data_IF_253729477589
#
_entry.id   IF_253729477589
#
_cell.length_a   1.000
_cell.length_b   1.000
_cell.length_c   1.000
_cell.angle_alpha   90.00
_cell.angle_beta   90.00
_cell.angle_gamma   90.00
#
_symmetry.space_group_name_H-M   'P 1'
#
loop_
_entity.id
_entity.type
_entity.pdbx_description
1 polymer ?
#
# COMPACT_ATOMS: atom_id res chain seq x y z
N UNK A 1 8.39 -8.81 18.01
CA UNK A 1 8.40 -7.27 17.35
C UNK A 1 7.41 -7.21 17.08
N UNK A 2 6.96 -5.81 17.53
CA UNK A 2 5.51 -5.26 17.00
C UNK A 2 5.95 -4.78 15.26
N UNK A 3 4.83 -5.00 14.75
CA UNK A 3 4.98 -4.44 13.26
C UNK A 3 5.62 -2.90 12.84
N UNK A 4 4.99 -2.43 13.71
CA UNK A 4 4.68 -1.01 14.30
C UNK A 4 6.62 -0.34 13.76
N UNK A 5 7.69 -1.65 14.74
CA UNK A 5 8.92 -1.44 14.71
C UNK A 5 9.91 -1.53 13.42
N UNK A 6 9.00 -2.78 12.23
CA UNK A 6 9.96 -2.50 11.09
C UNK A 6 9.20 -1.40 10.07
N UNK A 7 8.41 -0.81 10.30
CA UNK A 7 7.80 0.57 9.75
C UNK A 7 8.64 1.34 9.89
N UNK A 8 9.25 1.69 11.61
CA UNK A 8 10.39 2.73 11.94
C UNK A 8 11.01 2.64 11.63
N UNK A 9 11.74 1.39 11.33
CA UNK A 9 13.07 0.74 11.31
C UNK A 9 13.50 1.06 9.34
N UNK A 10 12.46 1.05 8.68
CA UNK A 10 12.36 0.67 7.36
C UNK A 10 12.16 2.33 6.78
N UNK A 11 11.63 3.31 7.45
CA UNK A 11 10.84 4.44 6.85
C UNK A 11 12.45 5.37 6.96
N UNK A 12 12.10 6.09 5.87
CA UNK A 12 13.28 7.22 5.92
C UNK A 12 12.86 8.55 6.75
N UNK A 13 11.27 8.23 6.12
CA UNK A 13 10.69 9.63 7.54
C UNK A 13 9.90 9.07 8.37
N UNK A 14 10.13 9.43 9.80
CA UNK A 14 9.64 9.09 10.78
C UNK A 14 8.78 9.36 11.23
N UNK A 15 8.19 10.83 10.72
CA UNK A 15 6.75 11.33 10.58
C UNK A 15 5.78 10.40 9.69
N UNK A 16 6.28 10.22 8.65
CA UNK A 16 5.06 9.57 7.71
C UNK A 16 5.38 8.07 8.40
N UNK A 17 6.42 7.47 8.79
CA UNK A 17 6.41 5.88 9.55
C UNK A 17 5.04 6.21 10.71
N UNK A 18 5.02 7.13 11.63
CA UNK A 18 3.84 7.61 12.59
C UNK A 18 2.62 7.90 11.72
N UNK A 19 2.42 8.47 10.85
CA UNK A 19 0.81 8.37 10.40
C UNK A 19 0.65 7.07 9.24
N UNK A 20 1.44 6.24 9.22
CA UNK A 20 0.75 5.23 8.71
C UNK A 20 0.72 3.94 9.48
N UNK A 21 1.68 4.13 10.68
CA UNK A 21 1.53 3.30 11.95
C UNK A 21 0.01 3.63 12.25
N UNK A 22 -0.53 5.24 12.87
CA UNK A 22 -1.48 5.34 13.33
C UNK A 22 -3.01 4.86 12.59
N UNK A 23 -3.30 5.40 11.11
CA UNK A 23 -4.01 4.58 10.22
C UNK A 23 -4.41 3.04 10.36
N UNK A 24 -3.13 2.26 10.29
CA UNK A 24 -2.95 0.97 10.32
C UNK A 24 -3.77 0.65 11.96
N UNK A 25 -3.06 1.26 13.00
CA UNK A 25 -3.48 0.74 14.13
C UNK A 25 -5.11 1.16 14.52
N UNK A 26 -5.76 2.24 14.22
CA UNK A 26 -6.65 2.94 13.54
C UNK A 26 -8.20 2.28 13.08
N UNK A 27 -7.59 1.00 11.70
CA UNK A 27 -8.03 0.11 11.21
C UNK A 27 -8.07 -1.14 12.00
N UNK A 28 -7.40 -1.85 12.49
CA UNK A 28 -7.35 -2.89 13.69
C UNK A 28 -8.02 -2.80 14.49
N UNK A 29 -7.82 -1.88 15.27
CA UNK A 29 -9.05 -1.80 16.43
C UNK A 29 -10.28 -1.06 16.25
N UNK A 30 -11.05 -0.56 14.99
CA UNK A 30 -12.23 -0.05 14.94
C UNK A 30 -12.59 -1.20 13.45
N UNK A 31 -12.02 -1.68 13.17
CA UNK A 31 -12.81 -2.55 12.02
C UNK A 31 -12.56 -4.24 12.38
N UNK A 32 -12.53 -4.80 13.35
CA UNK A 32 -12.02 -6.02 13.86
C UNK A 32 -12.65 -7.05 13.08
N UNK A 33 -14.15 -6.85 12.33
CA UNK A 33 -14.82 -7.60 11.93
C UNK A 33 -14.03 -8.04 10.58
N UNK A 34 -13.57 -7.04 9.96
CA UNK A 34 -12.91 -7.15 8.28
C UNK A 34 -12.10 -8.57 8.60
N UNK A 35 -11.14 -8.38 9.51
CA UNK A 35 -9.97 -9.19 9.39
C UNK A 35 -10.31 -10.53 10.41
N UNK A 36 -11.66 -10.59 11.56
CA UNK A 36 -12.12 -11.70 11.65
C UNK A 36 -12.55 -12.90 10.60
N UNK A 37 -13.63 -12.34 9.66
CA UNK A 37 -14.23 -12.76 8.60
C UNK A 37 -14.02 -12.62 7.62
N UNK A 38 -12.37 -12.58 7.66
CA UNK A 38 -11.22 -12.93 6.16
C UNK A 38 -12.05 -11.83 5.21
N UNK A 39 -12.45 -11.36 5.61
CA UNK A 39 -13.47 -10.11 4.17
C UNK A 39 -12.23 -10.01 3.21
N UNK A 40 -12.64 -9.46 1.92
CA UNK A 40 -11.83 -9.42 0.83
C UNK A 40 -10.93 -7.85 0.97
N UNK A 41 -9.82 -7.88 0.09
CA UNK A 41 -9.22 -7.19 0.47
C UNK A 41 -9.26 -5.51 0.42
N UNK A 42 -9.71 -5.55 -1.19
CA UNK A 42 -11.03 -4.16 -1.17
C UNK A 42 -11.78 -3.69 0.02
N UNK A 43 -12.50 -4.58 0.66
CA UNK A 43 -12.80 -3.76 1.72
C UNK A 43 -12.33 -3.49 2.72
N UNK A 44 -11.27 -3.71 3.28
CA UNK A 44 -9.94 -3.78 4.07
C UNK A 44 -8.82 -2.41 3.36
N UNK A 45 -8.90 -2.51 2.39
CA UNK A 45 -7.62 -1.21 1.63
C UNK A 45 -9.17 -0.09 1.77
N UNK A 46 -9.84 -0.11 1.21
CA UNK A 46 -11.08 1.01 1.26
C UNK A 46 -10.77 1.70 2.83
N UNK A 47 -11.36 1.00 3.80
CA UNK A 47 -11.21 0.89 4.93
C UNK A 47 -9.86 1.97 5.56
N UNK A 48 -9.08 1.28 5.39
CA UNK A 48 -7.69 1.46 5.56
C UNK A 48 -7.26 3.15 5.17
N UNK A 49 -7.89 3.44 3.77
CA UNK A 49 -7.66 4.60 3.26
C UNK A 49 -8.33 5.90 3.55
N UNK A 50 -9.99 5.51 4.17
CA UNK A 50 -10.15 6.20 5.20
C UNK A 50 -9.28 7.05 6.35
N UNK A 51 -8.53 6.11 7.10
CA UNK A 51 -7.64 6.43 7.68
C UNK A 51 -6.27 6.96 7.70
N UNK A 52 -5.66 6.70 6.45
CA UNK A 52 -5.22 7.74 5.85
C UNK A 52 -5.04 8.65 5.35
N UNK A 53 -6.22 8.85 4.75
CA UNK A 53 -6.49 10.51 3.83
C UNK A 53 -6.60 11.24 5.66
N UNK A 54 -7.25 10.65 6.89
CA UNK A 54 -7.37 11.57 8.04
C UNK A 54 -5.66 12.26 8.65
N UNK A 55 -4.64 11.32 7.94
CA UNK A 55 -3.22 11.23 8.53
C UNK A 55 -2.37 12.50 7.07
N UNK A 56 -3.60 12.80 6.21
CA UNK A 56 -2.67 13.33 4.90
C UNK A 56 -3.45 14.31 4.36
N UNK A 57 -3.85 15.33 5.39
CA UNK A 57 -4.59 16.28 4.96
C UNK A 57 -4.14 17.50 3.72
N UNK A 58 -4.81 17.83 3.14
CA UNK A 58 -4.61 18.55 1.69
C UNK A 58 -3.98 17.38 0.47
N UNK A 59 -4.05 16.27 0.66
CA UNK A 59 -3.77 15.47 -0.48
C UNK A 59 -4.85 14.30 -0.52
N UNK A 60 -4.92 13.77 -1.67
CA UNK A 60 -5.97 12.90 -1.89
C UNK A 60 -5.68 11.54 -1.90
N UNK A 61 -6.44 10.71 -1.59
CA UNK A 61 -6.50 9.29 -1.33
C UNK A 61 -7.25 8.32 -1.56
N UNK A 62 -6.32 7.59 -2.62
CA UNK A 62 -7.82 7.07 -3.83
C UNK A 62 -7.24 5.37 -3.64
N UNK A 63 -8.41 4.66 -3.75
CA UNK A 63 -8.59 2.65 -3.86
C UNK A 63 -8.35 2.91 -5.46
N UNK A 64 -7.32 2.15 -6.25
CA UNK A 64 -7.46 1.28 -7.34
C UNK A 64 -7.40 2.45 -8.20
N UNK A 65 -6.54 3.42 -8.22
CA UNK A 65 -6.55 4.83 -9.20
C UNK A 65 -5.52 4.37 -10.28
N UNK A 66 -6.40 4.47 -11.52
CA UNK A 66 -5.47 3.59 -12.56
C UNK A 66 -5.00 5.09 -13.60
N UNK A 67 -4.99 6.33 -12.83
CA UNK A 67 -3.94 6.91 -14.36
C UNK A 67 -2.73 7.70 -13.56
N UNK A 68 -2.08 8.09 -14.52
CA UNK A 68 -0.79 8.69 -13.94
C UNK A 68 -0.78 10.10 -15.23
N UNK A 69 -1.06 11.41 -14.62
CA UNK A 69 -1.85 12.58 -15.18
C UNK A 69 -3.01 11.89 -16.02
N UNK A 70 -3.28 12.05 -17.66
CA UNK A 70 -4.49 11.55 -18.36
C UNK A 70 -4.19 10.26 -18.76
N UNK A 71 -3.06 9.40 -18.83
CA UNK A 71 -2.54 8.28 -19.26
C UNK A 71 -2.74 7.09 -18.25
N UNK A 72 -3.40 6.10 -18.58
CA UNK A 72 -3.66 4.76 -17.91
C UNK A 72 -2.01 4.92 -17.13
N UNK A 73 -1.99 4.17 -15.94
CA UNK A 73 -0.39 3.87 -15.06
C UNK A 73 -0.22 2.28 -15.47
N UNK A 74 1.16 2.72 -16.33
CA UNK A 74 2.09 1.28 -16.44
C UNK A 74 3.18 1.49 -16.07
N UNK A 75 3.82 -0.09 -15.81
CA UNK A 75 5.07 0.05 -15.48
C UNK A 75 6.04 -0.82 -16.39
N UNK A 76 6.57 -0.54 -17.62
CA UNK A 76 7.46 -1.16 -18.01
C UNK A 76 7.90 -2.44 -18.11
N UNK A 77 8.50 -2.21 -16.72
CA UNK A 77 9.46 -3.54 -16.50
C UNK A 77 8.53 -4.86 -15.67
N UNK A 78 7.27 -5.02 -15.94
CA UNK A 78 6.09 -5.37 -15.25
C UNK A 78 6.59 -7.05 -14.63
N UNK A 79 6.45 -7.48 -13.57
CA UNK A 79 6.60 -8.60 -13.15
C UNK A 79 5.42 -9.55 -13.37
N UNK A 80 4.76 -9.08 -14.94
CA UNK A 80 4.08 -10.39 -15.74
C UNK A 80 4.23 -11.19 -16.77
N UNK A 81 3.82 -11.84 -17.10
CA UNK A 81 4.21 -12.83 -18.33
C UNK A 81 3.84 -11.97 -19.42
N UNK A 82 3.82 -10.82 -19.74
CA UNK A 82 3.53 -10.20 -21.40
C UNK A 82 4.74 -9.34 -21.90
N UNK A 83 4.72 -9.68 -23.08
CA UNK A 83 5.80 -9.35 -23.94
C UNK A 83 5.63 -7.79 -24.26
N UNK A 84 7.00 -7.21 -24.36
CA UNK A 84 7.73 -5.62 -24.92
C UNK A 84 7.38 -4.60 -24.26
N UNK A 85 5.85 -4.26 -24.20
CA UNK A 85 4.71 -2.93 -23.80
C UNK A 85 4.60 -2.65 -22.55
N UNK A 86 5.20 -3.29 -21.20
CA UNK A 86 4.88 -3.08 -19.29
C UNK A 86 3.77 -3.52 -19.53
N UNK A 87 3.70 -3.27 -17.97
CA UNK A 87 2.27 -4.02 -17.46
C UNK A 87 1.45 -3.07 -16.65
N UNK A 88 0.12 -2.78 -16.95
CA UNK A 88 -1.03 -1.93 -16.18
C UNK A 88 -1.13 -2.34 -14.74
N UNK A 89 -1.13 -1.42 -14.34
CA UNK A 89 -1.27 -1.34 -12.83
C UNK A 89 -2.10 -0.66 -12.04
N UNK A 90 -2.54 -1.34 -10.87
CA UNK A 90 -3.36 -0.95 -9.97
C UNK A 90 -3.17 -1.11 -8.88
N UNK A 91 -2.91 0.22 -8.21
CA UNK A 91 -2.22 0.26 -6.92
C UNK A 91 -3.37 0.02 -5.86
N UNK A 92 -3.58 -0.72 -4.46
CA UNK A 92 -4.53 -0.45 -3.81
C UNK A 92 -5.17 0.62 -3.04
N UNK A 93 -3.90 1.06 -2.63
CA UNK A 93 -4.46 2.71 -1.92
C UNK A 93 -2.98 3.78 -2.62
N UNK A 94 -3.39 4.99 -2.64
CA UNK A 94 -2.19 6.00 -3.37
C UNK A 94 -2.36 7.20 -1.88
N UNK A 95 -1.25 7.80 -2.01
CA UNK A 95 -1.35 9.10 -1.28
C UNK A 95 -0.91 9.90 -2.68
N UNK A 96 -1.33 11.27 -2.90
CA UNK A 96 -1.30 11.60 -4.36
C UNK A 96 -2.34 13.10 -4.80
N UNK A 97 -1.78 13.79 -5.79
CA UNK A 97 -2.77 14.75 -6.37
C UNK A 97 -3.04 14.12 -7.08
N UNK A 98 -4.37 14.65 -7.83
CA UNK A 98 -5.02 14.10 -9.15
C UNK A 98 -4.84 14.71 -10.09
N UNK A 99 -4.50 14.19 -11.30
CA UNK A 99 -3.87 14.87 -12.38
C UNK A 99 -2.43 15.00 -12.60
N UNK A 100 -1.64 16.12 -13.17
CA UNK A 100 -0.62 16.19 -13.22
C UNK A 100 0.32 16.51 -11.80
N UNK A 101 -0.45 16.39 -10.54
CA UNK A 101 0.00 16.78 -9.21
C UNK A 101 1.02 14.95 -8.49
N UNK A 102 1.74 15.71 -8.09
CA UNK A 102 2.63 14.64 -7.56
C UNK A 102 2.46 13.42 -6.80
N UNK A 103 2.78 12.41 -6.98
CA UNK A 103 2.62 10.84 -6.55
C UNK A 103 3.61 10.55 -5.04
N UNK A 104 3.01 10.88 -3.73
CA UNK A 104 3.37 10.27 -2.58
C UNK A 104 4.48 8.66 -1.92
N UNK A 105 3.07 8.28 -1.54
CA UNK A 105 2.73 7.37 -1.16
C UNK A 105 2.38 6.37 -2.02
N UNK A 106 2.44 4.83 -1.96
CA UNK A 106 1.92 3.86 -3.09
C UNK A 106 1.77 2.57 -1.48
N UNK A 107 0.46 2.18 -1.77
CA UNK A 107 0.42 0.75 -0.51
C UNK A 107 0.16 -0.26 -1.54
N UNK A 108 0.59 -1.45 -1.08
CA UNK A 108 0.26 -2.90 -1.49
C UNK A 108 0.37 -3.69 -0.26
N UNK A 109 -1.19 -4.40 -0.18
CA UNK A 109 -1.91 -5.10 0.56
C UNK A 109 -2.04 -6.42 0.32
N UNK A 110 -1.79 -7.15 1.46
CA UNK A 110 -2.20 -8.52 1.37
C UNK A 110 -2.64 -9.09 2.82
N UNK A 111 -3.18 -9.86 2.69
CA UNK A 111 -3.83 -10.97 3.62
C UNK A 111 -2.49 -12.59 3.76
N UNK A 112 -2.88 -12.49 5.30
CA UNK A 112 -2.10 -14.04 5.62
C UNK A 112 -2.50 -15.13 4.90
N UNK A 113 -3.90 -15.44 4.35
CA UNK A 113 -4.25 -16.23 3.16
C UNK A 113 -3.68 -16.45 1.87
N UNK A 114 -3.04 -15.33 1.51
CA UNK A 114 -2.39 -15.15 0.66
C UNK A 114 -0.92 -15.81 0.31
N UNK A 115 -1.16 -17.15 -0.22
CA UNK A 115 0.25 -17.86 -0.49
C UNK A 115 1.70 -17.27 -1.47
N UNK A 116 1.28 -16.40 -2.14
CA UNK A 116 2.03 -15.94 -3.36
C UNK A 116 3.49 -15.35 -2.50
N UNK A 117 4.11 -15.35 -2.91
CA UNK A 117 5.76 -14.52 -2.31
C UNK A 117 5.28 -12.83 -2.14
N UNK A 118 5.84 -12.25 -1.17
CA UNK A 118 5.54 -11.22 -1.19
C UNK A 118 6.46 -10.16 -2.45
N UNK A 119 7.87 -10.80 -2.65
CA UNK A 119 8.68 -10.22 -3.91
C UNK A 119 8.22 -9.89 -5.17
N UNK A 120 7.11 -10.23 -5.68
CA UNK A 120 6.61 -9.78 -6.40
C UNK A 120 6.12 -8.15 -6.21
N UNK A 121 5.35 -7.87 -4.98
CA UNK A 121 5.21 -6.78 -4.85
C UNK A 121 5.43 -5.87 -4.01
N UNK A 122 6.82 -6.38 -3.39
CA UNK A 122 8.17 -5.86 -3.32
C UNK A 122 8.48 -5.29 -4.50
N UNK A 123 8.97 -6.20 -5.47
CA UNK A 123 9.26 -5.55 -7.19
C UNK A 123 8.90 -4.54 -7.70
N UNK A 124 7.04 -4.23 -7.43
CA UNK A 124 5.96 -3.75 -8.15
C UNK A 124 6.22 -2.17 -6.74
N UNK A 125 6.48 -2.28 -5.91
CA UNK A 125 6.39 -1.47 -5.16
C UNK A 125 7.96 -0.72 -5.63
N UNK A 126 8.92 -1.06 -5.58
CA UNK A 126 10.27 -0.28 -5.99
C UNK A 126 9.92 -0.03 -7.62
N UNK A 127 9.15 -0.43 -8.36
CA UNK A 127 8.75 0.07 -10.27
C UNK A 127 7.77 1.33 -9.99
N UNK A 128 7.08 1.55 -8.85
CA UNK A 128 5.95 2.15 -8.89
C UNK A 128 6.77 3.63 -8.41
N UNK A 129 8.16 3.40 -7.61
CA UNK A 129 8.61 4.46 -7.24
C UNK A 129 10.01 5.05 -8.41
N UNK A 130 10.05 4.46 -8.93
CA UNK A 130 11.27 4.36 -10.51
C UNK A 130 10.65 4.97 -11.18
N UNK A 131 9.15 4.00 -11.78
CA UNK A 131 8.53 4.90 -12.90
C UNK A 131 7.53 5.66 -13.13
N UNK A 132 7.05 6.03 -11.88
CA UNK A 132 5.60 6.56 -11.68
C UNK A 132 5.91 7.86 -10.41
N UNK A 133 7.12 7.66 -9.92
CA UNK A 133 6.99 8.66 -9.09
C UNK A 133 6.97 9.17 -8.12
N UNK A 134 6.44 7.34 -7.25
CA UNK A 134 6.04 7.91 -6.07
C UNK A 134 7.74 7.71 -4.78
N UNK A 135 7.54 8.63 -3.76
CA UNK A 135 8.21 8.97 -2.98
C UNK A 135 8.35 7.67 -2.53
N UNK A 136 7.34 7.40 -1.95
CA UNK A 136 7.31 6.69 -0.55
C UNK A 136 6.24 4.78 -1.05
N UNK A 137 6.98 3.76 -1.11
CA UNK A 137 5.87 2.47 -1.16
C UNK A 137 6.05 2.07 0.30
N UNK A 138 4.69 1.15 0.42
CA UNK A 138 4.58 0.95 1.94
C UNK A 138 3.84 -1.15 1.38
N UNK A 139 4.80 -2.16 2.25
CA UNK A 139 3.96 -3.30 2.04
C UNK A 139 3.29 -3.01 2.99
N UNK A 140 2.25 -3.86 3.23
CA UNK A 140 1.51 -4.59 4.56
C UNK A 140 0.79 -5.48 4.44
N UNK A 141 1.16 -7.16 5.05
CA UNK A 141 0.35 -7.97 5.26
C UNK A 141 -0.29 -8.59 6.80
N UNK A 142 -1.89 -8.00 6.00
CA UNK A 142 -3.09 -8.64 7.77
C UNK A 142 -3.04 -9.98 7.86
N UNK A 143 -3.01 -9.97 9.29
CA UNK A 143 -3.11 -11.60 9.74
C UNK A 143 -4.90 -11.19 9.70
N UNK A 144 -5.49 -12.85 8.80
CA UNK A 144 -6.99 -12.74 9.15
C UNK A 144 -7.07 -13.96 9.67
N UNK A 145 -8.50 -14.10 9.68
CA UNK A 145 -9.27 -15.37 10.56
C UNK A 145 -8.60 -15.51 12.05
N UNK A 146 -8.35 -14.68 12.86
CA UNK A 146 -7.94 -14.71 14.11
C UNK A 146 -8.85 -14.21 15.30
N UNK A 147 -9.11 -14.29 16.11
CA UNK A 147 -10.06 -13.43 17.10
C UNK A 147 -9.35 -11.95 16.91
N UNK A 148 -7.99 -11.55 17.01
CA UNK A 148 -7.08 -10.64 16.97
C UNK A 148 -6.57 -10.29 15.93
N UNK A 149 -6.75 -9.32 15.14
CA UNK A 149 -6.51 -8.50 14.45
C UNK A 149 -5.00 -8.14 14.43
N UNK A 150 -4.10 -8.32 13.37
CA UNK A 150 -2.78 -8.01 13.58
C UNK A 150 -2.17 -8.11 12.19
N UNK A 151 -0.55 -7.44 12.21
CA UNK A 151 -0.19 -7.09 10.63
C UNK A 151 1.05 -8.52 10.92
N UNK A 152 1.15 -8.93 9.81
CA UNK A 152 2.41 -10.46 10.06
C UNK A 152 4.00 -9.35 9.48
N UNK A 153 4.00 -9.25 8.53
CA UNK A 153 4.67 -8.29 7.71
C UNK A 153 4.44 -6.52 7.72
N UNK A 154 4.76 -5.53 7.97
CA UNK A 154 4.84 -4.52 7.49
C UNK A 154 6.61 -3.58 7.25
N UNK A 155 6.66 -2.93 5.85
CA UNK A 155 7.78 -2.62 5.79
C UNK A 155 7.50 -1.21 4.45
N UNK A 156 8.47 -0.03 4.76
CA UNK A 156 8.62 0.98 3.52
C UNK A 156 9.58 0.24 2.68
N UNK A 157 9.05 0.47 1.44
CA UNK A 157 9.87 -0.02 -0.21
C UNK A 157 10.13 1.44 -0.85
N UNK A 158 11.54 1.18 -0.79
CA UNK A 158 12.19 2.45 -2.34
C UNK A 158 12.93 2.01 -3.18
N UNK A 159 12.62 3.00 -4.33
CA UNK A 159 13.42 2.89 -5.79
C UNK A 159 15.15 1.79 -4.84
N UNK A 160 15.67 0.64 -5.69
CA UNK A 160 16.84 0.35 -5.44
C UNK A 160 17.94 1.77 -6.27
#
# INVERSE_FOLDING_TARGET
>A
MTWQNDLRRTARDPDLAAKVIEAVALLLARDPYLFVHRVGERAISHRLAIYVEAQFPGWDVDCEYDRDGDARKMIPDGSGNDDDEGSAVLPDIIVHHRGPGGNHVVFELKKSTNREPDDRDLTKLRAYGRHLGYDHGVFIRFVVGHPTPDVSRAEFVYPE
#
